data_IF_056603065942
#
_entry.id   IF_056603065942
#
_cell.length_a   1.000
_cell.length_b   1.000
_cell.length_c   1.000
_cell.angle_alpha   90.00
_cell.angle_beta   90.00
_cell.angle_gamma   90.00
#
_symmetry.space_group_name_H-M   'P 1'
#
loop_
_entity.id
_entity.type
_entity.pdbx_description
1 polymer ?
#
# COMPACT_ATOMS: atom_id res chain seq x y z
N UNK A 1 39.63 23.69 13.28
CA UNK A 1 39.06 22.62 13.42
C UNK A 1 38.56 21.94 12.44
N UNK A 2 38.90 20.80 11.72
CA UNK A 2 38.71 19.79 10.61
C UNK A 2 37.08 19.23 11.13
N UNK A 3 35.84 19.47 10.49
CA UNK A 3 34.81 19.21 10.79
C UNK A 3 34.93 17.40 10.34
N UNK A 4 35.74 16.19 11.78
CA UNK A 4 35.57 14.82 11.45
C UNK A 4 33.92 14.23 11.55
N UNK A 5 33.26 14.57 10.17
CA UNK A 5 32.02 13.50 9.68
C UNK A 5 32.35 12.92 8.15
N UNK A 6 31.97 11.82 7.94
CA UNK A 6 32.19 11.08 6.73
C UNK A 6 31.60 12.51 5.98
N UNK A 7 32.01 13.18 4.71
CA UNK A 7 31.25 14.05 3.33
C UNK A 7 30.48 13.25 3.07
N UNK A 8 29.83 14.04 3.33
CA UNK A 8 28.03 13.23 3.00
C UNK A 8 28.01 13.29 1.15
N UNK A 9 26.97 12.59 0.78
CA UNK A 9 26.91 11.75 -0.70
C UNK A 9 27.11 13.09 -1.67
N UNK A 10 28.25 13.05 -2.92
CA UNK A 10 27.97 13.79 -3.64
C UNK A 10 26.72 14.01 -4.41
N UNK A 11 26.39 15.35 -5.02
CA UNK A 11 24.93 15.52 -5.96
C UNK A 11 24.64 14.35 -7.11
N UNK A 12 26.24 13.75 -7.91
CA UNK A 12 26.34 12.96 -8.34
C UNK A 12 25.86 11.43 -7.93
N UNK A 13 26.48 11.46 -6.92
CA UNK A 13 26.22 10.25 -5.99
C UNK A 13 24.84 9.63 -5.47
N UNK A 14 24.38 10.90 -4.90
CA UNK A 14 22.93 11.33 -4.73
C UNK A 14 22.00 10.73 -6.15
N UNK A 15 22.09 11.43 -6.98
CA UNK A 15 21.38 10.99 -8.35
C UNK A 15 21.55 9.26 -8.81
N UNK A 16 22.73 8.69 -8.94
CA UNK A 16 22.77 7.59 -8.79
C UNK A 16 22.42 6.75 -8.14
N UNK A 17 22.25 7.00 -7.17
CA UNK A 17 21.32 6.05 -5.91
C UNK A 17 20.36 6.10 -6.01
N UNK A 18 19.90 7.38 -6.46
CA UNK A 18 17.97 7.29 -6.65
C UNK A 18 17.74 6.32 -8.10
N UNK A 19 18.66 6.85 -9.14
CA UNK A 19 18.14 6.04 -10.08
C UNK A 19 18.31 4.08 -9.92
N UNK A 20 19.85 4.28 -8.86
CA UNK A 20 19.50 2.28 -8.83
C UNK A 20 18.50 1.93 -8.38
N UNK A 21 18.05 3.18 -7.26
CA UNK A 21 17.28 2.62 -6.00
C UNK A 21 15.35 2.46 -7.20
N UNK A 22 15.53 3.19 -8.12
CA UNK A 22 14.36 2.98 -8.80
C UNK A 22 14.41 2.30 -10.20
N UNK A 23 15.85 1.80 -10.45
CA UNK A 23 15.55 0.23 -11.18
C UNK A 23 15.25 -1.10 -10.38
N UNK A 24 15.42 -0.81 -8.63
CA UNK A 24 14.72 -2.00 -7.39
C UNK A 24 15.85 -2.66 -7.11
N UNK A 25 17.42 -2.19 -7.69
CA UNK A 25 18.81 -2.73 -6.96
C UNK A 25 18.63 -2.56 -5.33
N UNK A 26 19.22 -3.63 -4.52
CA UNK A 26 19.36 -3.57 -3.12
C UNK A 26 19.96 -2.85 -2.78
N UNK A 27 19.88 -2.16 -1.28
CA UNK A 27 20.87 -1.64 -0.46
C UNK A 27 22.40 -1.99 -0.63
N UNK A 28 22.72 -2.87 -0.62
CA UNK A 28 24.03 -3.73 -0.97
C UNK A 28 24.36 -3.24 -2.34
N UNK A 29 23.76 -3.52 -3.16
CA UNK A 29 24.16 -3.54 -4.55
C UNK A 29 24.64 -2.23 -4.69
N UNK A 30 23.68 -0.69 -4.68
CA UNK A 30 24.22 0.19 -4.35
C UNK A 30 25.06 0.86 -3.56
N UNK A 31 25.38 -0.03 -2.93
CA UNK A 31 26.41 0.63 -1.86
C UNK A 31 27.78 0.31 -2.41
N UNK A 32 27.59 -1.46 -3.14
CA UNK A 32 29.10 -1.61 -3.85
C UNK A 32 29.41 -0.73 -4.99
N UNK A 33 28.14 -0.43 -5.70
CA UNK A 33 28.16 0.29 -6.84
C UNK A 33 28.70 1.93 -6.45
N UNK A 34 28.51 2.41 -5.39
CA UNK A 34 29.01 3.56 -5.24
C UNK A 34 30.48 3.73 -4.29
N UNK A 35 30.58 3.15 -3.64
CA UNK A 35 31.59 2.60 -2.48
C UNK A 35 31.10 3.04 -1.29
N UNK A 36 30.20 3.21 -1.04
CA UNK A 36 29.84 2.93 0.19
C UNK A 36 29.16 2.07 0.96
N UNK A 37 29.13 2.43 2.27
CA UNK A 37 28.20 1.12 3.39
C UNK A 37 26.73 1.16 2.92
N UNK A 38 26.50 0.34 2.92
CA UNK A 38 24.60 -0.41 2.76
C UNK A 38 23.88 0.66 3.44
N UNK A 39 24.55 0.75 5.17
CA UNK A 39 23.81 1.54 5.79
C UNK A 39 24.24 3.24 5.80
N UNK A 40 24.77 3.74 5.00
CA UNK A 40 24.38 5.38 4.52
C UNK A 40 23.53 5.35 3.37
N UNK A 41 23.70 4.29 2.15
CA UNK A 41 22.33 4.37 1.66
C UNK A 41 20.93 4.34 2.13
N UNK A 42 20.75 3.53 3.26
CA UNK A 42 19.71 3.32 3.74
C UNK A 42 19.51 4.83 4.34
N UNK A 43 20.46 5.23 4.95
CA UNK A 43 19.82 6.52 5.88
C UNK A 43 19.57 7.89 4.87
N UNK A 44 19.93 7.88 3.67
CA UNK A 44 19.61 8.61 2.58
C UNK A 44 18.22 8.56 1.81
N UNK A 45 17.75 7.23 1.87
CA UNK A 45 16.33 6.23 1.26
C UNK A 45 15.36 6.73 2.52
N UNK A 46 15.38 6.50 3.84
CA UNK A 46 15.53 6.48 4.83
C UNK A 46 14.25 8.30 5.16
N UNK A 47 15.88 8.85 4.87
CA UNK A 47 14.92 10.69 4.92
C UNK A 47 13.78 10.86 4.56
N UNK A 48 13.52 9.89 3.11
CA UNK A 48 12.08 10.70 2.23
C UNK A 48 11.23 9.58 1.96
N UNK A 49 11.82 8.23 2.67
CA UNK A 49 10.86 7.30 2.85
C UNK A 49 10.69 6.72 1.73
N UNK A 50 11.79 6.17 1.34
CA UNK A 50 12.43 5.49 -0.40
C UNK A 50 11.73 6.18 -1.29
N UNK A 51 10.97 7.52 -1.19
CA UNK A 51 10.82 7.90 -2.36
C UNK A 51 11.58 9.30 -3.03
N UNK A 52 12.06 8.85 -4.26
CA UNK A 52 13.03 10.08 -5.01
C UNK A 52 12.50 11.37 -5.11
N UNK A 53 13.48 12.14 -4.29
CA UNK A 53 13.05 13.84 -4.57
C UNK A 53 13.02 14.10 -6.14
N UNK A 54 12.21 14.95 -6.36
CA UNK A 54 12.26 15.86 -7.66
C UNK A 54 13.69 16.92 -7.72
N UNK A 55 14.18 16.67 -9.08
CA UNK A 55 15.33 17.17 -9.48
C UNK A 55 14.98 18.74 -9.39
N UNK A 56 15.23 19.58 -9.14
CA UNK A 56 15.11 21.13 -8.96
C UNK A 56 15.91 22.07 -10.14
N UNK A 57 14.53 22.50 -11.12
CA UNK A 57 15.27 23.13 -11.98
C UNK A 57 14.64 24.43 -11.85
N UNK A 58 15.40 25.33 -12.10
CA UNK A 58 15.30 26.84 -11.88
C UNK A 58 14.68 27.28 -13.56
N UNK A 59 13.23 28.23 -13.46
CA UNK A 59 12.99 28.46 -14.08
C UNK A 59 14.14 29.39 -15.26
N UNK A 60 14.05 29.89 -16.45
CA UNK A 60 14.91 31.12 -16.96
C UNK A 60 14.72 32.43 -16.77
N UNK A 61 13.03 32.66 -16.36
CA UNK A 61 12.82 33.88 -15.89
C UNK A 61 13.59 34.36 -14.30
N UNK A 62 13.97 33.36 -13.62
CA UNK A 62 14.24 33.85 -12.30
C UNK A 62 16.11 33.75 -12.44
N UNK A 63 16.81 34.86 -11.59
CA UNK A 63 17.94 34.95 -11.84
C UNK A 63 19.27 33.86 -11.38
N UNK A 64 20.38 33.64 -12.11
CA UNK A 64 20.87 32.82 -11.58
C UNK A 64 22.33 33.06 -11.04
N UNK A 65 23.40 32.38 -10.14
CA UNK A 65 24.17 32.85 -9.22
C UNK A 65 25.02 33.55 -10.06
N UNK A 66 25.61 33.32 -10.94
CA UNK A 66 26.08 34.75 -12.19
C UNK A 66 25.46 35.58 -12.04
N UNK A 67 24.32 36.00 -12.31
CA UNK A 67 23.60 37.34 -12.50
C UNK A 67 23.15 37.50 -10.64
N UNK A 68 23.43 37.00 -10.00
CA UNK A 68 23.09 37.10 -8.22
C UNK A 68 24.86 37.97 -8.08
N UNK A 69 25.68 37.64 -8.78
CA UNK A 69 27.02 37.87 -8.86
C UNK A 69 27.95 39.05 -9.22
N UNK A 70 27.12 39.44 -10.28
CA UNK A 70 26.87 40.63 -10.82
C UNK A 70 26.20 41.82 -9.82
N UNK A 71 24.96 41.02 -9.84
CA UNK A 71 24.39 41.75 -8.61
C UNK A 71 25.41 42.55 -7.32
N UNK A 72 25.96 41.69 -6.73
CA UNK A 72 26.69 41.43 -5.47
C UNK A 72 27.91 42.60 -5.60
N UNK A 73 29.23 42.42 -6.45
CA UNK A 73 29.69 43.16 -7.07
C UNK A 73 29.45 44.69 -7.53
N UNK A 74 28.82 44.87 -8.66
CA UNK A 74 27.77 45.81 -8.65
C UNK A 74 27.03 46.53 -7.40
N UNK A 75 26.73 46.35 -6.78
CA UNK A 75 26.14 47.14 -5.36
C UNK A 75 27.72 47.38 -4.73
N UNK A 76 28.78 46.27 -4.32
CA UNK A 76 29.62 46.93 -3.74
C UNK A 76 30.87 48.13 -4.48
N UNK A 77 30.72 48.19 -5.68
CA UNK A 77 30.90 49.10 -6.43
C UNK A 77 29.95 50.58 -6.63
N UNK A 78 29.20 50.16 -5.82
CA UNK A 78 27.96 51.60 -5.60
C UNK A 78 27.31 51.72 -6.27
N UNK A 79 26.90 50.99 -7.79
CA UNK A 79 26.24 51.30 -9.11
C UNK A 79 24.92 51.56 -8.50
N UNK A 80 23.97 52.02 -9.26
CA UNK A 80 22.59 52.66 -9.41
C UNK A 80 22.05 50.87 -9.70
N UNK A 81 20.69 50.31 -9.27
CA UNK A 81 19.83 49.42 -9.57
C UNK A 81 19.31 49.31 -10.86
N UNK A 82 19.33 50.52 -11.46
CA UNK A 82 19.06 50.37 -13.07
C UNK A 82 20.15 49.93 -13.94
N UNK A 83 21.33 50.62 -13.21
CA UNK A 83 22.86 50.22 -14.17
C UNK A 83 23.03 48.66 -14.12
N UNK A 84 22.80 47.94 -13.18
CA UNK A 84 23.00 46.97 -12.45
C UNK A 84 21.89 46.10 -13.25
N UNK A 85 21.08 46.41 -14.15
CA UNK A 85 19.74 45.87 -14.26
C UNK A 85 20.22 45.89 -15.35
N UNK A 86 20.48 47.26 -16.53
CA UNK A 86 20.73 47.23 -17.76
C UNK A 86 22.08 45.93 -18.01
N UNK A 87 23.14 46.09 -17.50
CA UNK A 87 24.00 45.19 -17.61
C UNK A 87 23.69 44.16 -17.55
N UNK A 88 23.04 43.09 -16.79
CA UNK A 88 22.72 41.83 -16.40
C UNK A 88 21.10 41.59 -17.75
N UNK A 89 20.64 42.35 -18.71
CA UNK A 89 19.93 43.04 -19.65
C UNK A 89 18.46 41.85 -18.99
N UNK A 90 18.26 42.74 -17.54
CA UNK A 90 16.58 42.27 -16.49
C UNK A 90 16.12 43.44 -16.32
N UNK A 91 15.30 43.34 -15.84
CA UNK A 91 14.04 44.58 -15.57
C UNK A 91 14.14 44.51 -14.42
N UNK A 92 14.26 46.18 -14.08
CA UNK A 92 14.93 46.66 -12.67
C UNK A 92 14.17 46.17 -12.02
N UNK A 93 12.93 46.47 -11.58
CA UNK A 93 12.23 45.81 -10.64
C UNK A 93 12.73 44.13 -10.23
N UNK A 94 12.86 43.58 -11.00
CA UNK A 94 13.65 42.26 -10.70
C UNK A 94 15.04 42.33 -10.09
N UNK A 95 15.45 43.05 -9.92
CA UNK A 95 16.75 43.40 -9.27
C UNK A 95 16.46 43.69 -7.98
N UNK A 96 15.65 45.20 -8.30
CA UNK A 96 14.98 45.44 -6.86
C UNK A 96 14.29 44.35 -5.35
N UNK A 97 13.60 43.84 -6.26
CA UNK A 97 13.17 42.69 -5.24
C UNK A 97 13.78 41.90 -5.06
N UNK A 98 14.86 41.13 -5.56
CA UNK A 98 15.65 40.43 -5.53
C UNK A 98 16.81 41.05 -4.36
N UNK A 99 17.07 42.27 -4.02
CA UNK A 99 18.60 42.70 -3.30
C UNK A 99 17.46 42.92 -1.76
N UNK A 100 16.27 44.22 -2.21
CA UNK A 100 14.83 44.20 -1.03
C UNK A 100 14.84 42.64 0.34
N UNK A 101 14.87 41.55 -0.92
CA UNK A 101 14.07 40.28 -0.38
C UNK A 101 15.20 39.58 0.45
N UNK A 102 16.99 40.03 0.38
CA UNK A 102 17.74 39.35 0.62
C UNK A 102 18.90 40.32 1.81
N UNK A 103 17.95 41.27 2.12
CA UNK A 103 19.00 42.04 3.52
C UNK A 103 18.93 43.61 2.65
N UNK A 104 18.79 44.08 1.73
CA UNK A 104 19.08 45.43 0.90
C UNK A 104 20.30 45.46 0.64
N UNK A 105 20.81 46.78 0.38
CA UNK A 105 21.92 47.25 -0.59
C UNK A 105 23.24 46.47 0.38
N UNK A 106 23.52 47.05 1.73
CA UNK A 106 24.33 46.26 2.47
C UNK A 106 24.96 45.37 2.86
N UNK A 107 23.32 44.62 3.05
CA UNK A 107 23.62 43.07 3.45
C UNK A 107 23.66 41.97 2.36
N UNK A 108 23.65 42.28 1.04
CA UNK A 108 23.29 41.35 -0.30
C UNK A 108 24.51 40.75 -0.51
N UNK A 109 24.67 39.42 -0.43
CA UNK A 109 25.55 38.51 -0.71
C UNK A 109 25.16 37.92 -1.88
N UNK A 110 25.50 37.20 -2.93
CA UNK A 110 24.82 36.43 -3.95
C UNK A 110 24.67 35.11 -3.60
N UNK A 111 25.58 34.30 -3.32
CA UNK A 111 25.84 32.90 -2.52
C UNK A 111 24.54 32.37 -1.35
N UNK A 112 24.66 33.85 -0.67
CA UNK A 112 23.31 33.82 0.18
C UNK A 112 22.00 33.92 -0.31
N UNK A 113 21.69 34.82 -0.97
CA UNK A 113 21.01 34.81 -2.02
C UNK A 113 20.33 34.11 -3.24
N UNK A 114 21.31 33.27 -3.62
CA UNK A 114 20.99 32.02 -4.30
C UNK A 114 20.39 31.13 -3.58
N UNK A 115 21.29 30.80 -2.16
CA UNK A 115 20.71 29.00 -1.26
C UNK A 115 18.88 30.01 -0.73
N UNK A 116 18.69 31.12 -0.36
CA UNK A 116 17.74 31.37 -0.03
C UNK A 116 16.38 31.56 -1.19
N UNK A 117 17.08 31.91 -2.52
CA UNK A 117 16.25 31.31 -3.38
C UNK A 117 15.45 29.60 -4.02
N UNK A 118 16.66 28.97 -4.44
CA UNK A 118 16.61 27.49 -3.85
C UNK A 118 15.61 26.92 -2.79
N UNK A 119 15.76 27.41 -1.14
CA UNK A 119 14.87 26.91 -0.24
C UNK A 119 13.31 27.74 -0.30
N UNK A 120 13.02 28.62 -1.14
CA UNK A 120 11.87 29.31 -1.30
C UNK A 120 11.31 28.90 -2.34
N UNK A 121 12.04 28.30 -3.33
CA UNK A 121 11.27 27.19 -4.53
C UNK A 121 11.18 26.05 -3.73
N UNK A 122 11.20 25.66 -2.50
CA UNK A 122 10.33 24.16 -1.97
C UNK A 122 8.79 24.61 -1.81
N UNK A 123 8.21 26.04 -1.69
CA UNK A 123 7.15 26.05 -1.58
C UNK A 123 6.32 25.19 -0.85
N UNK A 124 6.70 24.63 0.40
CA UNK A 124 6.22 23.27 0.90
C UNK A 124 4.70 24.10 1.19
N UNK A 125 3.74 23.04 0.98
CA UNK A 125 2.55 22.78 1.38
C UNK A 125 1.95 22.22 1.96
N UNK A 126 1.74 22.79 3.31
CA UNK A 126 1.02 21.88 4.06
C UNK A 126 0.44 20.83 3.75
N UNK A 127 0.12 19.52 4.43
CA UNK A 127 -0.46 18.43 3.98
C UNK A 127 -2.19 18.66 4.47
N UNK A 128 -2.82 18.14 3.59
CA UNK A 128 -4.02 17.90 3.98
C UNK A 128 -4.38 17.31 5.18
N UNK A 129 -4.20 16.14 5.94
CA UNK A 129 -4.51 15.67 7.11
C UNK A 129 -3.70 16.68 8.14
N UNK A 130 -2.36 17.41 8.25
CA UNK A 130 -2.75 18.64 9.07
C UNK A 130 -3.42 19.66 9.11
N UNK A 131 -4.28 19.50 8.13
CA UNK A 131 -5.45 20.82 7.81
C UNK A 131 -6.46 20.27 8.61
N UNK A 132 -6.99 19.00 8.23
CA UNK A 132 -7.78 18.50 8.26
C UNK A 132 -7.51 17.44 10.18
N UNK A 133 -7.67 17.49 10.95
CA UNK A 133 -7.62 17.12 12.43
C UNK A 133 -8.80 15.30 12.29
N UNK A 134 -9.87 16.06 12.19
CA UNK A 134 -11.20 15.11 11.64
C UNK A 134 -10.53 13.92 11.08
N UNK A 135 -9.99 14.44 9.32
CA UNK A 135 -9.76 13.14 8.55
C UNK A 135 -8.71 12.03 8.94
N UNK A 136 -7.60 13.21 9.76
CA UNK A 136 -5.99 12.59 10.12
C UNK A 136 -6.75 11.57 11.17
N UNK A 137 -7.95 11.57 12.21
CA UNK A 137 -7.93 10.48 13.14
C UNK A 137 -8.91 9.87 12.38
N UNK A 138 -9.68 9.79 11.68
CA UNK A 138 -10.36 8.81 10.59
C UNK A 138 -9.48 8.14 10.18
N UNK A 139 -8.69 8.29 9.47
CA UNK A 139 -7.49 7.75 8.87
C UNK A 139 -6.66 7.25 9.87
N UNK A 140 -6.33 7.35 10.54
CA UNK A 140 -5.89 6.50 11.75
C UNK A 140 -6.57 5.80 12.11
N UNK A 141 -7.88 5.74 12.78
CA UNK A 141 -8.36 4.63 13.26
C UNK A 141 -8.74 3.40 12.45
N UNK A 142 -8.99 4.00 10.89
CA UNK A 142 -9.17 2.73 9.72
C UNK A 142 -8.03 2.21 9.54
N UNK A 143 -7.00 2.81 9.58
CA UNK A 143 -5.12 2.13 9.50
C UNK A 143 -5.23 1.50 10.61
N UNK A 144 -5.57 1.44 11.82
CA UNK A 144 -5.58 0.84 13.22
C UNK A 144 -6.47 -0.90 12.55
N UNK A 145 -7.59 -0.62 12.35
CA UNK A 145 -8.32 -1.64 11.43
C UNK A 145 -7.82 -2.17 10.38
N UNK A 146 -6.69 -2.14 10.21
CA UNK A 146 -6.10 -2.90 9.17
C UNK A 146 -6.53 -2.45 7.80
N UNK A 147 -6.81 -1.41 8.03
CA UNK A 147 -7.51 -1.04 6.04
C UNK A 147 -6.30 -0.90 5.97
N UNK A 148 -5.94 -0.96 4.14
CA UNK A 148 -5.53 -0.26 3.50
C UNK A 148 -5.54 1.10 3.16
N UNK A 149 -4.01 2.01 2.85
CA UNK A 149 -4.21 3.35 2.47
C UNK A 149 -5.43 3.26 1.08
N UNK A 150 -5.26 2.80 0.38
CA UNK A 150 -6.38 2.61 -1.07
C UNK A 150 -7.76 2.04 -0.55
N UNK A 151 -7.59 1.00 0.30
CA UNK A 151 -9.38 0.76 1.09
C UNK A 151 -9.94 1.64 1.74
N UNK A 152 -9.35 2.69 2.57
CA UNK A 152 -9.40 3.86 3.37
C UNK A 152 -10.02 4.98 2.16
N UNK A 153 -8.88 5.19 1.21
CA UNK A 153 -9.34 6.61 0.28
C UNK A 153 -10.61 6.09 -0.57
N UNK A 154 -10.90 4.82 -0.93
CA UNK A 154 -12.09 4.56 -1.76
C UNK A 154 -13.70 4.74 -1.11
N UNK A 155 -13.24 4.11 0.07
CA UNK A 155 -14.30 4.38 1.33
C UNK A 155 -14.72 5.44 1.69
N UNK A 156 -13.76 6.70 1.92
CA UNK A 156 -14.04 8.14 2.09
C UNK A 156 -14.73 8.70 1.19
N UNK A 157 -14.43 8.57 -0.22
CA UNK A 157 -15.15 8.84 -1.04
C UNK A 157 -16.21 8.76 -1.50
N UNK A 158 -16.78 7.69 -1.05
CA UNK A 158 -18.31 7.07 -1.39
C UNK A 158 -19.08 7.44 0.09
N UNK A 159 -17.98 7.58 1.19
CA UNK A 159 -18.85 7.80 2.33
C UNK A 159 -18.99 9.02 2.40
N UNK A 160 -18.32 10.15 2.09
CA UNK A 160 -18.57 11.49 1.95
C UNK A 160 -18.16 11.72 0.19
N UNK A 161 -18.77 11.58 -0.22
CA UNK A 161 -19.42 12.28 -1.58
C UNK A 161 -19.59 13.83 -2.20
N UNK A 162 -20.44 14.17 -1.03
CA UNK A 162 -20.50 15.57 -0.85
C UNK A 162 -19.35 16.99 -0.51
N UNK A 163 -18.98 16.16 0.81
CA UNK A 163 -18.02 16.62 1.19
C UNK A 163 -16.63 16.54 0.73
N UNK A 164 -16.23 16.97 -0.30
CA UNK A 164 -14.44 16.64 -0.72
C UNK A 164 -13.33 17.32 0.54
N UNK A 165 -13.79 17.69 1.57
CA UNK A 165 -12.95 17.85 2.48
C UNK A 165 -12.48 17.01 3.40
N UNK A 166 -13.51 15.69 3.50
CA UNK A 166 -13.43 14.86 4.15
C UNK A 166 -12.67 13.54 3.17
N UNK A 167 -11.97 13.86 1.62
CA UNK A 167 -11.70 12.98 0.35
C UNK A 167 -10.19 13.31 0.58
N UNK A 168 -9.30 11.81 0.17
CA UNK A 168 -8.24 12.00 0.46
C UNK A 168 -7.07 11.04 -0.69
N UNK A 169 -6.52 11.13 -1.16
CA UNK A 169 -5.94 9.95 -1.97
C UNK A 169 -5.32 9.24 -1.38
N UNK A 170 -4.89 7.79 -1.70
CA UNK A 170 -4.30 7.08 -0.97
C UNK A 170 -2.78 7.36 -1.35
N UNK A 171 -2.23 7.92 -2.16
CA UNK A 171 -0.93 8.20 -2.31
C UNK A 171 -0.34 9.21 -0.91
N UNK A 172 -1.15 10.36 -0.50
CA UNK A 172 -1.19 11.23 0.45
C UNK A 172 -0.79 10.58 1.63
N UNK A 173 -1.96 9.46 2.07
CA UNK A 173 -1.75 8.20 3.25
C UNK A 173 -0.13 7.67 3.22
N UNK A 174 0.16 7.32 1.97
CA UNK A 174 1.32 6.61 2.13
C UNK A 174 2.44 7.38 2.15
N UNK A 175 2.21 8.88 1.47
CA UNK A 175 3.35 9.89 1.37
C UNK A 175 3.38 10.56 2.96
N UNK A 176 2.19 10.17 4.07
CA UNK A 176 2.17 10.47 5.55
C UNK A 176 2.62 9.58 6.51
N UNK A 177 2.47 8.55 6.18
CA UNK A 177 3.18 7.47 7.02
C UNK A 177 4.34 6.76 6.45
N UNK A 178 5.00 7.19 5.21
CA UNK A 178 6.39 6.89 5.10
C UNK A 178 7.58 8.10 5.64
N UNK A 179 6.97 9.23 5.24
CA UNK A 179 7.48 10.76 5.14
C UNK A 179 7.70 11.12 6.54
N UNK A 180 8.47 11.01 7.42
CA UNK A 180 8.45 11.46 9.02
C UNK A 180 8.22 12.69 8.82
N UNK A 181 9.08 13.87 8.11
CA UNK A 181 9.25 14.96 8.48
C UNK A 181 7.18 15.75 8.41
N UNK A 182 6.48 14.81 8.08
CA UNK A 182 5.05 15.09 7.55
C UNK A 182 4.69 15.32 9.00
N UNK A 183 5.06 14.74 10.24
CA UNK A 183 4.77 14.59 11.64
C UNK A 183 2.96 14.35 11.57
N UNK A 184 2.33 14.03 10.73
CA UNK A 184 0.44 14.08 10.86
C UNK A 184 0.26 12.57 11.30
N UNK A 185 1.27 11.29 11.27
CA UNK A 185 0.69 9.83 11.30
C UNK A 185 1.81 9.57 12.36
N UNK A 186 1.13 8.64 13.37
CA UNK A 186 1.88 7.77 13.98
C UNK A 186 3.01 6.67 13.38
N UNK A 187 3.89 6.42 13.28
CA UNK A 187 4.64 6.00 12.92
C UNK A 187 4.46 4.19 12.96
N UNK A 188 3.53 3.96 14.04
CA UNK A 188 3.48 2.87 14.68
C UNK A 188 2.37 2.36 13.74
N UNK A 189 1.73 3.48 13.26
CA UNK A 189 0.11 2.94 12.00
C UNK A 189 0.60 2.01 10.92
N UNK A 190 2.27 1.91 10.88
CA UNK A 190 3.10 1.43 9.95
C UNK A 190 3.49 -0.76 10.29
N UNK A 191 2.68 -0.93 11.17
CA UNK A 191 2.72 -1.62 11.87
C UNK A 191 1.02 -2.73 11.09
N UNK A 192 0.32 -1.93 10.76
CA UNK A 192 -1.18 -2.24 11.09
C UNK A 192 -1.34 -2.79 8.81
N UNK A 193 -0.38 -1.96 8.34
CA UNK A 193 -0.19 -2.08 6.36
C UNK A 193 0.23 -3.57 6.96
N UNK A 194 -0.06 -4.17 5.61
CA UNK A 194 -0.30 -5.67 5.33
C UNK A 194 1.35 -5.86 5.15
N UNK A 195 2.46 -4.98 4.28
CA UNK A 195 3.39 -4.93 4.05
C UNK A 195 4.16 -4.04 5.07
N UNK A 196 5.12 -5.57 6.07
CA UNK A 196 5.84 -4.35 6.85
C UNK A 196 7.02 -4.01 6.20
N UNK A 197 7.12 -3.02 5.41
CA UNK A 197 8.15 -2.21 4.88
C UNK A 197 8.03 -0.94 5.65
N UNK A 198 9.24 -0.68 6.09
CA UNK A 198 9.60 0.95 6.51
C UNK A 198 9.65 1.86 5.85
N UNK A 199 10.06 1.55 4.46
CA UNK A 199 10.18 2.50 3.28
C UNK A 199 9.47 2.14 1.98
N UNK A 200 8.97 2.67 0.87
CA UNK A 200 8.93 2.74 -0.05
C UNK A 200 9.92 1.82 -1.30
N UNK A 201 9.42 1.10 -1.86
CA UNK A 201 10.14 0.23 -2.94
C UNK A 201 9.84 0.62 -4.29
N UNK A 202 10.92 0.88 -5.13
CA UNK A 202 10.62 0.89 -6.77
C UNK A 202 9.35 -0.41 -7.01
N UNK A 203 8.75 0.65 -8.07
CA UNK A 203 7.65 -0.88 -9.06
C UNK A 203 8.63 -1.86 -9.41
N UNK A 204 9.56 -1.10 -10.13
CA UNK A 204 10.59 -2.29 -10.89
C UNK A 204 11.00 -3.34 -9.86
N UNK A 205 10.91 -3.38 -8.34
CA UNK A 205 11.84 -3.97 -7.45
C UNK A 205 10.77 -5.10 -7.38
N UNK A 206 11.30 -6.58 -7.88
CA UNK A 206 11.21 -7.79 -7.42
C UNK A 206 11.63 -8.42 -7.10
N UNK A 207 11.34 -9.40 -6.16
CA UNK A 207 11.94 -10.77 -5.33
C UNK A 207 12.12 -11.74 -6.30
N UNK A 208 11.91 -11.63 -7.77
CA UNK A 208 12.51 -12.62 -8.77
C UNK A 208 13.12 -12.31 -9.25
N UNK A 209 14.71 -12.86 -8.86
CA UNK A 209 15.89 -13.16 -8.81
C UNK A 209 17.23 -13.27 -7.75
N UNK A 210 16.56 -13.63 -6.67
CA UNK A 210 16.80 -14.04 -5.33
C UNK A 210 16.42 -15.70 -5.60
N UNK A 211 17.59 -16.82 -5.32
CA UNK A 211 17.72 -18.25 -5.55
C UNK A 211 16.23 -18.73 -4.61
N UNK A 212 15.52 -18.74 -4.77
CA UNK A 212 13.90 -19.64 -4.55
C UNK A 212 13.10 -20.52 -5.37
N UNK A 213 13.26 -21.63 -4.91
CA UNK A 213 12.53 -22.25 -6.48
C UNK A 213 12.00 -21.74 -7.32
N UNK A 214 12.51 -22.01 -8.40
CA UNK A 214 11.76 -22.22 -9.30
C UNK A 214 10.45 -22.77 -9.64
N UNK A 215 9.14 -22.43 -9.64
CA UNK A 215 7.81 -23.12 -10.13
C UNK A 215 8.18 -22.99 -11.50
N UNK A 216 8.32 -24.45 -12.33
CA UNK A 216 8.23 -24.88 -13.80
C UNK A 216 7.09 -24.55 -13.95
N UNK A 217 6.87 -24.53 -15.79
CA UNK A 217 5.79 -24.69 -16.46
C UNK A 217 4.01 -24.07 -15.89
N UNK A 218 3.78 -22.71 -16.05
CA UNK A 218 2.81 -21.58 -16.13
C UNK A 218 2.93 -21.54 -17.72
N UNK A 219 1.00 -22.00 -18.13
CA UNK A 219 0.66 -22.28 -19.52
C UNK A 219 -0.36 -21.34 -19.41
N UNK A 220 -0.72 -21.39 -20.87
CA UNK A 220 -1.46 -20.10 -20.99
C UNK A 220 -3.19 -20.27 -21.50
N UNK A 221 -4.14 -20.03 -21.14
CA UNK A 221 -5.15 -19.06 -21.33
C UNK A 221 -6.18 -19.15 -22.49
N UNK A 222 -6.33 -19.71 -23.25
CA UNK A 222 -7.45 -20.43 -24.16
C UNK A 222 -8.39 -21.49 -23.29
N UNK A 223 -9.52 -21.77 -23.72
CA UNK A 223 -10.95 -22.14 -23.72
C UNK A 223 -12.02 -22.55 -22.57
N UNK A 224 -12.50 -21.36 -22.20
CA UNK A 224 -13.34 -21.30 -21.25
C UNK A 224 -14.76 -20.62 -21.78
N UNK A 225 -15.87 -21.74 -20.97
CA UNK A 225 -17.43 -21.13 -21.41
C UNK A 225 -17.66 -19.72 -20.55
N UNK A 226 -18.66 -19.35 -21.21
CA UNK A 226 -18.80 -17.51 -20.02
C UNK A 226 -19.85 -17.85 -19.01
N UNK A 227 -20.56 -18.60 -18.66
CA UNK A 227 -21.43 -18.57 -18.03
C UNK A 227 -21.19 -18.32 -16.33
N UNK A 228 -20.19 -19.46 -16.33
CA UNK A 228 -19.45 -19.68 -15.09
C UNK A 228 -18.26 -18.66 -14.47
N UNK A 229 -17.95 -17.87 -15.43
CA UNK A 229 -17.20 -16.29 -15.52
C UNK A 229 -17.64 -15.53 -13.98
N UNK A 230 -19.05 -14.86 -14.55
CA UNK A 230 -19.59 -14.02 -14.24
C UNK A 230 -19.84 -13.51 -12.74
N UNK A 231 -19.44 -14.78 -11.47
CA UNK A 231 -19.97 -14.48 -10.24
C UNK A 231 -21.26 -13.46 -9.95
N UNK A 232 -21.87 -13.88 -10.23
CA UNK A 232 -23.20 -12.41 -10.87
C UNK A 232 -24.34 -13.25 -9.90
N UNK A 233 -24.29 -14.57 -9.57
CA UNK A 233 -25.33 -15.35 -8.56
C UNK A 233 -24.88 -15.10 -7.25
N UNK A 234 -25.18 -14.99 -6.18
CA UNK A 234 -25.21 -14.75 -4.96
C UNK A 234 -25.48 -16.61 -4.41
N UNK A 235 -24.71 -17.19 -3.49
CA UNK A 235 -25.12 -18.52 -3.16
C UNK A 235 -23.97 -19.32 -3.63
N UNK A 236 -23.19 -19.45 -4.70
CA UNK A 236 -21.89 -20.07 -4.87
C UNK A 236 -20.73 -19.57 -3.87
N UNK A 237 -20.05 -20.66 -3.13
CA UNK A 237 -19.27 -20.66 -2.16
C UNK A 237 -17.77 -21.21 -2.74
N UNK A 238 -16.43 -20.52 -2.71
CA UNK A 238 -15.22 -21.41 -2.65
C UNK A 238 -14.89 -21.86 -1.43
N UNK A 239 -14.23 -23.16 -1.07
CA UNK A 239 -14.02 -23.15 0.31
C UNK A 239 -12.22 -24.32 -0.05
N UNK A 240 -11.70 -23.74 1.29
CA UNK A 240 -10.33 -24.06 1.23
C UNK A 240 -9.89 -24.28 2.43
N UNK A 241 -8.39 -25.14 2.86
CA UNK A 241 -7.95 -25.26 3.64
C UNK A 241 -6.38 -24.34 4.15
N UNK A 242 -6.55 -23.69 5.56
CA UNK A 242 -5.55 -23.10 5.42
C UNK A 242 -4.58 -24.21 7.09
N UNK A 243 -3.49 -24.30 6.26
CA UNK A 243 -2.81 -24.98 7.15
C UNK A 243 -1.87 -24.22 7.89
N UNK A 244 -1.32 -24.63 9.09
CA UNK A 244 -0.67 -24.57 10.43
C UNK A 244 0.56 -25.23 10.90
N UNK A 245 1.69 -25.22 11.67
CA UNK A 245 1.97 -25.93 12.04
C UNK A 245 1.33 -27.20 13.26
N UNK A 246 2.10 -28.26 13.37
CA UNK A 246 2.14 -29.52 14.17
C UNK A 246 0.33 -29.81 13.25
N UNK A 247 0.18 -30.12 12.11
CA UNK A 247 -1.05 -30.51 11.37
C UNK A 247 -1.96 -29.98 11.57
N UNK A 248 -2.43 -28.82 12.16
CA UNK A 248 -3.73 -27.49 12.28
C UNK A 248 -4.13 -27.38 11.47
N UNK A 249 -5.70 -27.46 11.35
CA UNK A 249 -6.13 -26.38 10.15
C UNK A 249 -7.23 -25.62 10.45
N UNK A 250 -7.87 -24.63 9.47
CA UNK A 250 -8.99 -24.32 9.26
C UNK A 250 -9.38 -23.65 8.32
N UNK A 251 -10.68 -24.56 8.13
CA UNK A 251 -11.45 -24.05 6.82
C UNK A 251 -11.99 -22.69 6.25
N UNK A 252 -11.68 -22.09 5.19
CA UNK A 252 -12.29 -20.80 4.51
C UNK A 252 -13.01 -21.19 3.52
N UNK A 253 -13.91 -20.28 4.20
CA UNK A 253 -15.21 -20.39 2.93
C UNK A 253 -16.04 -18.99 2.93
N UNK A 254 -15.52 -18.84 1.67
CA UNK A 254 -15.64 -17.29 0.89
C UNK A 254 -16.73 -17.31 -0.57
N UNK A 255 -17.87 -16.63 -0.33
CA UNK A 255 -18.79 -16.71 -0.81
C UNK A 255 -18.31 -15.33 -2.44
N UNK A 256 -18.57 -16.06 -3.41
CA UNK A 256 -17.90 -15.80 -4.74
C UNK A 256 -18.40 -14.43 -4.86
N UNK A 257 -19.96 -13.99 -5.28
CA UNK A 257 -20.38 -12.59 -5.74
C UNK A 257 -19.92 -11.40 -4.25
N UNK A 258 -19.89 -11.27 -3.04
CA UNK A 258 -20.08 -10.53 -1.90
C UNK A 258 -18.37 -10.94 -1.21
N UNK A 259 -17.98 -12.06 -1.16
CA UNK A 259 -16.22 -11.87 -0.49
C UNK A 259 -16.53 -11.72 0.44
N UNK A 260 -18.21 -12.32 1.00
CA UNK A 260 -18.00 -12.84 2.66
C UNK A 260 -17.66 -13.89 3.04
N UNK A 261 -16.81 -14.06 3.98
CA UNK A 261 -15.66 -15.32 4.78
C UNK A 261 -16.10 -15.23 6.36
N UNK A 262 -16.31 -16.91 6.07
CA UNK A 262 -16.82 -17.50 7.12
C UNK A 262 -15.48 -18.41 7.48
N UNK A 263 -14.74 -18.62 8.70
CA UNK A 263 -13.81 -19.53 8.81
C UNK A 263 -14.35 -20.50 9.66
N UNK A 264 -13.84 -21.87 9.95
CA UNK A 264 -14.32 -22.97 10.40
C UNK A 264 -13.05 -23.63 11.46
N UNK A 265 -13.22 -23.92 12.58
CA UNK A 265 -12.28 -24.26 13.57
C UNK A 265 -12.45 -26.05 13.17
N UNK A 266 -11.78 -26.70 12.90
CA UNK A 266 -11.49 -28.16 12.34
C UNK A 266 -10.70 -28.84 13.91
N UNK A 267 -11.16 -29.93 14.02
CA UNK A 267 -10.42 -30.88 15.14
C UNK A 267 -9.57 -31.59 14.71
N UNK A 268 -9.49 -31.64 12.85
CA UNK A 268 -8.40 -32.27 11.85
C UNK A 268 -8.28 -32.18 10.91
N UNK A 269 -7.31 -32.45 10.20
CA UNK A 269 -6.97 -32.89 8.56
C UNK A 269 -8.20 -34.08 7.99
N UNK A 270 -8.64 -34.63 8.84
CA UNK A 270 -9.41 -36.17 8.02
C UNK A 270 -10.81 -35.59 7.64
N UNK A 271 -11.40 -36.31 6.85
CA UNK A 271 -12.42 -36.48 6.27
C UNK A 271 -14.02 -35.97 6.98
N UNK A 272 -13.71 -36.41 7.88
CA UNK A 272 -14.49 -36.80 8.99
C UNK A 272 -14.87 -34.99 9.80
N UNK A 273 -13.45 -34.87 10.08
CA UNK A 273 -13.22 -33.47 10.89
C UNK A 273 -14.00 -32.12 10.14
N UNK A 274 -13.15 -32.29 8.88
CA UNK A 274 -13.74 -31.29 8.23
C UNK A 274 -15.52 -31.54 7.91
N UNK A 275 -15.59 -32.57 7.04
CA UNK A 275 -17.47 -32.56 6.97
C UNK A 275 -17.82 -32.10 8.27
N UNK A 276 -17.89 -32.58 9.19
CA UNK A 276 -18.62 -32.31 10.42
C UNK A 276 -18.76 -30.48 10.76
N UNK A 277 -17.46 -30.02 10.61
CA UNK A 277 -17.04 -28.81 10.82
C UNK A 277 -17.90 -27.48 9.77
N UNK A 278 -17.89 -28.48 8.77
CA UNK A 278 -18.81 -27.57 7.42
C UNK A 278 -20.28 -28.07 8.04
N UNK A 279 -20.93 -29.04 7.94
CA UNK A 279 -22.07 -29.15 7.92
C UNK A 279 -22.30 -28.02 9.61
N UNK A 280 -22.14 -28.25 10.55
CA UNK A 280 -22.10 -27.23 11.44
C UNK A 280 -22.23 -25.74 11.42
N UNK A 281 -20.97 -25.21 10.79
CA UNK A 281 -21.47 -23.98 9.77
C UNK A 281 -22.20 -23.68 9.18
N UNK A 282 -22.52 -24.11 8.07
CA UNK A 282 -23.43 -23.88 7.00
C UNK A 282 -24.68 -24.46 7.56
N UNK A 283 -25.53 -25.33 8.25
CA UNK A 283 -26.46 -24.85 8.89
C UNK A 283 -26.74 -23.96 9.99
N UNK A 284 -25.53 -23.39 10.38
CA UNK A 284 -26.09 -21.80 11.27
C UNK A 284 -26.41 -20.78 10.00
N UNK A 285 -26.12 -21.13 8.82
CA UNK A 285 -26.43 -19.99 7.83
C UNK A 285 -27.81 -20.55 7.56
N UNK A 286 -29.27 -18.73 7.12
CA UNK A 286 -29.95 -19.02 6.36
C UNK A 286 -30.46 -19.76 5.67
N UNK A 287 -31.47 -20.56 5.69
CA UNK A 287 -31.88 -21.52 4.01
C UNK A 287 -31.32 -21.19 2.68
N UNK A 288 -31.10 -21.35 1.73
CA UNK A 288 -30.79 -21.04 0.57
C UNK A 288 -29.62 -19.62 0.34
N UNK A 289 -29.08 -19.54 1.29
CA UNK A 289 -27.63 -19.11 1.52
C UNK A 289 -26.00 -19.13 0.64
N UNK A 290 -26.53 -20.87 0.95
CA UNK A 290 -25.17 -21.65 0.35
C UNK A 290 -26.14 -22.49 -0.75
N UNK A 291 -25.49 -22.43 -1.91
CA UNK A 291 -26.49 -23.61 -2.78
C UNK A 291 -25.44 -24.44 -3.51
N UNK A 292 -23.85 -23.89 -3.71
CA UNK A 292 -23.19 -24.96 -3.83
C UNK A 292 -21.20 -24.33 -3.21
N UNK A 293 -20.77 -25.33 -3.05
CA UNK A 293 -19.74 -25.28 -2.56
C UNK A 293 -18.45 -25.99 -3.68
N UNK A 294 -17.57 -25.04 -4.28
CA UNK A 294 -16.40 -25.50 -4.70
C UNK A 294 -15.17 -25.77 -4.56
N UNK A 295 -14.45 -26.98 -3.77
CA UNK A 295 -13.38 -27.53 -3.51
C UNK A 295 -12.46 -27.87 -4.30
N UNK A 296 -11.19 -28.12 -3.88
CA UNK A 296 -10.20 -29.05 -4.66
C UNK A 296 -10.09 -30.20 -4.26
N UNK A 297 -9.08 -30.66 -4.91
CA UNK A 297 -9.30 -32.45 -4.77
C UNK A 297 -8.67 -32.94 -4.00
N UNK A 298 -8.73 -32.43 -2.61
CA UNK A 298 -8.15 -32.92 -1.79
C UNK A 298 -8.90 -33.91 -1.21
N UNK A 299 -8.25 -35.09 -0.30
CA UNK A 299 -8.77 -35.99 0.26
C UNK A 299 -9.27 -35.61 1.12
N UNK A 300 -9.58 -34.71 2.04
CA UNK A 300 -10.19 -33.58 2.60
C UNK A 300 -11.86 -33.97 2.76
N UNK A 301 -12.30 -34.27 1.27
CA UNK A 301 -13.55 -33.78 1.25
C UNK A 301 -13.88 -35.39 0.13
N UNK A 302 -13.35 -36.30 0.13
CA UNK A 302 -13.65 -37.43 0.16
C UNK A 302 -14.92 -37.73 0.26
N UNK A 303 -15.30 -38.13 1.28
CA UNK A 303 -17.44 -38.11 1.83
C UNK A 303 -17.99 -37.43 1.48
N UNK A 304 -17.55 -35.77 0.63
CA UNK A 304 -18.97 -34.85 0.24
C UNK A 304 -20.29 -35.51 0.14
N UNK A 305 -20.47 -36.18 0.13
CA UNK A 305 -22.13 -36.91 -0.35
C UNK A 305 -22.70 -36.72 1.31
N UNK A 306 -21.67 -36.99 2.35
CA UNK A 306 -22.27 -36.65 3.56
C UNK A 306 -22.68 -35.19 3.65
N UNK A 307 -21.81 -34.23 3.32
CA UNK A 307 -22.35 -32.93 3.42
C UNK A 307 -23.14 -32.77 2.45
N UNK A 308 -23.48 -33.07 1.17
CA UNK A 308 -24.31 -32.96 0.54
C UNK A 308 -25.84 -33.28 1.19
N UNK A 309 -26.11 -34.82 1.53
CA UNK A 309 -27.35 -35.31 2.32
C UNK A 309 -27.61 -34.37 3.68
N UNK A 310 -26.68 -33.53 4.38
CA UNK A 310 -27.34 -33.41 5.53
C UNK A 310 -27.12 -31.39 5.28
N UNK A 311 -26.89 -31.09 4.32
CA UNK A 311 -26.66 -29.70 4.00
C UNK A 311 -27.47 -29.42 2.69
N UNK A 312 -28.06 -30.28 1.81
CA UNK A 312 -28.40 -29.65 0.36
C UNK A 312 -27.38 -29.11 -0.86
N UNK A 313 -26.27 -28.49 0.16
CA UNK A 313 -25.39 -27.91 -0.60
C UNK A 313 -25.08 -28.60 -1.65
N UNK A 314 -24.65 -28.51 -2.66
CA UNK A 314 -23.93 -29.72 -4.03
C UNK A 314 -22.78 -29.00 -4.00
N UNK A 315 -21.78 -30.26 -3.88
CA UNK A 315 -20.16 -29.98 -3.79
C UNK A 315 -19.60 -30.31 -5.17
N UNK A 316 -18.93 -29.34 -5.84
CA UNK A 316 -18.31 -29.40 -6.66
C UNK A 316 -16.70 -29.01 -6.58
N UNK A 317 -15.92 -30.17 -7.72
CA UNK A 317 -14.50 -30.09 -7.71
C UNK A 317 -13.79 -29.71 -8.55
N UNK A 318 -12.74 -28.70 -8.20
CA UNK A 318 -11.76 -28.33 -9.23
C UNK A 318 -10.89 -29.53 -9.85
N UNK A 319 -10.30 -29.04 -11.27
CA UNK A 319 -9.94 -29.90 -12.03
C UNK A 319 -8.74 -29.87 -11.66
N UNK A 320 -8.00 -30.93 -12.14
CA UNK A 320 -6.16 -31.13 -11.79
C UNK A 320 -5.58 -29.87 -12.62
N UNK A 321 -4.59 -29.46 -12.05
CA UNK A 321 -3.81 -28.40 -12.21
C UNK A 321 -4.48 -26.36 -12.36
N UNK A 322 -5.70 -26.67 -12.17
CA UNK A 322 -6.46 -25.29 -12.15
C UNK A 322 -6.96 -24.31 -11.12
N UNK A 323 -5.76 -23.89 -10.33
CA UNK A 323 -5.37 -23.17 -9.16
C UNK A 323 -6.33 -22.11 -9.34
N UNK A 324 -6.79 -21.44 -10.60
CA UNK A 324 -7.30 -20.07 -10.88
C UNK A 324 -8.89 -20.66 -10.74
N UNK A 325 -9.38 -21.59 -10.94
CA UNK A 325 -10.69 -22.23 -10.56
C UNK A 325 -11.32 -21.65 -9.15
N UNK A 326 -10.66 -21.16 -8.32
CA UNK A 326 -10.97 -20.40 -6.54
C UNK A 326 -9.55 -19.54 -6.11
N UNK A 327 -9.73 -18.66 -7.51
CA UNK A 327 -8.95 -17.04 -7.25
C UNK A 327 -9.39 -16.14 -6.59
N UNK A 328 -11.12 -16.59 -5.63
CA UNK A 328 -11.75 -15.77 -4.53
C UNK A 328 -10.67 -16.30 -2.74
N UNK A 329 -11.03 -17.87 -2.95
CA UNK A 329 -10.15 -18.15 -1.85
C UNK A 329 -8.49 -17.74 -1.68
N UNK A 330 -8.02 -18.31 -3.03
CA UNK A 330 -6.74 -17.95 -2.70
C UNK A 330 -6.01 -16.69 -1.93
N UNK A 331 -6.30 -15.91 -3.19
CA UNK A 331 -6.68 -13.82 -2.34
C UNK A 331 -7.33 -13.51 -1.01
N UNK A 332 -8.12 -14.51 -0.54
CA UNK A 332 -8.93 -14.24 0.58
C UNK A 332 -7.74 -14.89 1.96
N UNK A 333 -7.27 -16.19 1.34
CA UNK A 333 -6.22 -16.67 1.81
C UNK A 333 -4.95 -16.16 2.60
N UNK A 334 -4.31 -15.28 1.32
CA UNK A 334 -2.95 -14.29 1.28
C UNK A 334 -3.57 -13.23 2.53
N UNK A 335 -4.61 -12.81 2.55
CA UNK A 335 -5.00 -11.65 3.88
C UNK A 335 -5.48 -12.34 5.31
N UNK A 336 -6.31 -13.13 4.93
CA UNK A 336 -5.67 -14.06 6.85
C UNK A 336 -4.77 -14.30 7.14
N UNK A 337 -3.49 -14.63 6.06
CA UNK A 337 -2.13 -14.68 6.66
C UNK A 337 -1.90 -13.35 7.45
N UNK A 338 -2.35 -12.43 7.38
CA UNK A 338 -2.19 -11.49 8.29
C UNK A 338 -3.00 -11.61 9.88
N UNK A 339 -3.41 -12.52 9.88
CA UNK A 339 -4.11 -13.05 11.49
C UNK A 339 -3.67 -14.66 11.46
N UNK A 340 -3.57 -15.30 10.44
CA UNK A 340 -3.52 -17.13 10.76
C UNK A 340 -1.82 -16.84 9.99
N UNK A 341 -0.65 -16.68 10.29
CA UNK A 341 0.86 -16.52 9.78
C UNK A 341 0.91 -18.09 9.42
N UNK A 342 1.90 -18.32 7.86
CA UNK A 342 2.49 -19.85 8.06
C UNK A 342 3.24 -20.18 9.35
N UNK A 343 3.16 -21.53 9.56
CA UNK A 343 4.10 -22.33 10.49
C UNK A 343 3.75 -21.74 11.77
N UNK A 344 2.33 -21.27 12.19
CA UNK A 344 2.00 -21.15 13.29
C UNK A 344 1.24 -21.96 13.74
N UNK A 345 1.03 -22.30 15.29
CA UNK A 345 -0.05 -23.25 15.63
C UNK A 345 -1.70 -22.53 15.55
N UNK A 346 -2.56 -23.14 14.90
CA UNK A 346 -3.47 -22.70 14.54
C UNK A 346 -4.75 -23.32 15.46
N UNK A 347 -4.27 -24.69 16.32
CA UNK A 347 -4.74 -25.12 17.84
C UNK A 347 -5.35 -23.96 18.35
N UNK A 348 -4.81 -23.02 18.77
CA UNK A 348 -4.64 -21.89 19.96
C UNK A 348 -6.09 -20.71 19.81
N UNK A 349 -6.76 -20.90 18.21
CA UNK A 349 -7.27 -20.15 17.99
C UNK A 349 -8.97 -20.44 18.47
N UNK A 350 -9.99 -19.86 19.34
CA UNK A 350 -11.02 -20.67 19.81
C UNK A 350 -12.07 -20.24 18.17
N UNK A 351 -13.11 -21.10 17.96
CA UNK A 351 -14.08 -20.71 16.80
C UNK A 351 -14.96 -18.96 16.90
N UNK A 352 -14.23 -18.48 18.03
CA UNK A 352 -15.07 -16.88 17.98
C UNK A 352 -13.67 -16.22 17.89
N UNK A 353 -12.47 -16.61 18.04
CA UNK A 353 -11.44 -15.65 17.32
C UNK A 353 -11.18 -15.43 16.28
N UNK A 354 -11.47 -16.64 15.73
CA UNK A 354 -11.70 -16.93 14.13
C UNK A 354 -12.74 -16.09 13.02
N UNK A 355 -14.12 -15.71 14.24
CA UNK A 355 -15.29 -14.94 14.13
C UNK A 355 -14.78 -13.55 13.94
N UNK A 356 -13.91 -13.25 14.96
CA UNK A 356 -13.52 -11.65 15.03
C UNK A 356 -13.06 -11.54 13.78
N UNK A 357 -11.75 -12.23 13.34
CA UNK A 357 -11.45 -12.38 12.33
C UNK A 357 -11.93 -12.25 11.25
N UNK A 358 -12.71 -12.97 10.66
CA UNK A 358 -13.57 -13.21 9.56
C UNK A 358 -14.30 -11.72 9.69
N UNK A 359 -15.11 -11.23 10.60
CA UNK A 359 -15.74 -9.91 10.67
C UNK A 359 -14.58 -8.43 10.39
N UNK A 360 -13.47 -8.73 10.64
CA UNK A 360 -12.71 -7.95 10.61
C UNK A 360 -12.45 -7.54 8.63
N UNK A 361 -12.47 -8.83 7.95
CA UNK A 361 -12.60 -8.77 6.61
C UNK A 361 -13.87 -8.48 6.23
N UNK A 362 -14.90 -8.83 6.55
CA UNK A 362 -16.44 -8.77 6.09
C UNK A 362 -17.03 -7.21 6.45
N UNK A 363 -16.28 -6.53 7.12
CA UNK A 363 -16.63 -5.10 7.23
C UNK A 363 -15.57 -3.99 6.69
N UNK A 364 -14.47 -4.70 6.12
CA UNK A 364 -13.64 -3.86 4.93
C UNK A 364 -13.92 -4.01 3.64
N UNK A 365 -13.88 -2.89 3.20
CA UNK A 365 -13.97 -2.17 2.16
C UNK A 365 -13.13 -2.95 0.78
N UNK A 366 -14.39 -3.75 0.05
CA UNK A 366 -12.89 -4.11 -1.88
C UNK A 366 -13.26 -3.15 -2.46
N UNK A 367 -12.71 -3.26 -3.28
CA UNK A 367 -12.49 -2.13 -4.94
C UNK A 367 -12.62 -3.20 -5.48
N UNK A 368 -13.20 -3.95 -5.24
CA UNK A 368 -13.64 -5.00 -6.43
C UNK A 368 -15.59 -4.94 -6.05
N UNK A 369 -15.75 -4.65 -4.84
CA UNK A 369 -17.07 -4.43 -4.86
C UNK A 369 -17.12 -3.01 -4.57
N UNK A 370 -16.52 -2.03 -5.44
CA UNK A 370 -17.00 -0.61 -5.72
C UNK A 370 -16.30 0.23 -4.13
N UNK A 371 -15.94 -0.37 -3.02
CA UNK A 371 -15.52 -0.53 -2.17
C UNK A 371 -16.96 -0.51 -0.74
N UNK A 372 -17.58 -1.08 -1.02
CA UNK A 372 -18.37 -1.90 -0.05
C UNK A 372 -18.01 -2.89 0.51
N UNK A 373 -18.72 -3.01 1.67
CA UNK A 373 -18.02 -4.52 2.16
C UNK A 373 -18.97 -5.47 2.02
N UNK A 374 -17.92 -6.26 2.29
CA UNK A 374 -18.74 -7.83 2.05
C UNK A 374 -19.71 -8.16 3.06
N UNK A 375 -19.81 -7.88 4.05
CA UNK A 375 -21.35 -8.18 5.32
C UNK A 375 -22.30 -7.30 4.04
N UNK A 376 -22.00 -5.65 3.73
CA UNK A 376 -23.39 -5.12 3.62
C UNK A 376 -23.51 -5.86 1.92
N UNK A 377 -23.06 -6.19 1.08
CA UNK A 377 -23.09 -7.09 -0.10
C UNK A 377 -23.88 -7.90 0.11
N UNK A 378 -23.98 -9.08 0.98
CA UNK A 378 -24.24 -10.02 1.51
C UNK A 378 -26.03 -9.70 2.49
N UNK A 379 -25.93 -8.79 2.92
CA UNK A 379 -26.83 -8.37 3.86
C UNK A 379 -27.92 -7.88 2.71
N UNK A 380 -27.40 -7.01 1.38
CA UNK A 380 -28.57 -6.89 0.37
C UNK A 380 -28.83 -8.28 -0.17
N UNK A 381 -27.65 -9.55 0.03
CA UNK A 381 -28.48 -10.72 -1.26
C UNK A 381 -29.73 -11.70 -0.12
N UNK A 382 -29.41 -11.71 0.78
CA UNK A 382 -30.04 -12.51 2.16
C UNK A 382 -31.30 -11.27 2.15
N UNK A 383 -31.58 -9.82 1.72
CA UNK A 383 -32.91 -9.50 2.10
C UNK A 383 -33.46 -9.03 0.90
N UNK A 384 -33.13 -10.36 -0.68
CA UNK A 384 -33.27 -10.39 -1.59
C UNK A 384 -34.36 -11.87 -1.95
N UNK A 385 -33.71 -12.47 -0.74
CA UNK A 385 -34.12 -14.19 -0.55
C UNK A 385 -35.10 -14.72 0.45
N UNK A 386 -35.07 -12.81 1.54
CA UNK A 386 -36.20 -12.86 2.61
C UNK A 386 -37.21 -11.81 1.55
#
# INVERSE_FOLDING_TARGET
MAIMGRPGLSLSQKKDLWTRWSSGQTLSEIGRALGIHAGSVHGVLAASGGIAPTDRKRSVRCLGLTEREEISRGLAEGFSLRSIAKRLNRAVSTVCREVTRNGGRKHYRAVQADKNAWNRALRPKTCLLSKAPALCQLVASKLAKQWSPQQISGWLRIKYEDDTSMQISHETIYKSLFIQARGVLKKELMVHLRSNRTMRRAKSWTSKGQPRGRITDAVSIRDRPADIEDRAVPGHWEGDLISGSKNTHIATLVERKSRYVTLVKLNGKDTKSVINGLCRQVQGLPEGLMQSLTWDRGGEMANHKLFTMATDVQVYFCDPQSPWQRGTNENTNRLLRQYLPKKTDLSVHSQADLDLIAQKLNTRPRKTLGYKTPAAILAQHVAMIS
#
